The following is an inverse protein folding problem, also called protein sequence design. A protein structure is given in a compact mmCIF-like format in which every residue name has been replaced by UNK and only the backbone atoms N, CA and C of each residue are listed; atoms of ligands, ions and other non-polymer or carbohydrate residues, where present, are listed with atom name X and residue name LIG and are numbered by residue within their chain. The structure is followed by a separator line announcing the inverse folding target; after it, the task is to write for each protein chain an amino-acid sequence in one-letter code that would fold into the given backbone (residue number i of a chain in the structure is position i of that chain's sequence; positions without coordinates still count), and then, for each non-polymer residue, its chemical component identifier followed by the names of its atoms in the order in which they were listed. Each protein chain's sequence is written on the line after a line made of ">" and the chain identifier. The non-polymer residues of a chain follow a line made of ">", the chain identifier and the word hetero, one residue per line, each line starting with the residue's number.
data_IF_775820347992
#
_entry.id   IF_775820347992
#
_cell.length_a   1.000
_cell.length_b   1.000
_cell.length_c   1.000
_cell.angle_alpha   90.00
_cell.angle_beta   90.00
_cell.angle_gamma   90.00
#
_symmetry.space_group_name_H-M   'P 1'
#
loop_
_entity.id
_entity.type
_entity.pdbx_description
1 polymer ?
#
# COMPACT_ATOMS: atom_id res chain seq x y z
N UNK A 1 -58.64 41.86 10.82
CA UNK A 1 -58.78 41.17 12.03
C UNK A 1 -58.99 39.47 11.54
N UNK A 2 -57.58 38.63 11.98
CA UNK A 2 -56.61 38.88 12.70
C UNK A 2 -55.59 37.52 12.03
N UNK A 3 -54.38 37.50 11.69
CA UNK A 3 -53.48 37.23 12.52
C UNK A 3 -53.38 35.66 12.30
N UNK A 4 -51.89 35.57 11.27
CA UNK A 4 -50.44 34.86 11.87
C UNK A 4 -50.24 33.51 10.59
N UNK A 5 -49.26 33.61 9.89
CA UNK A 5 -48.80 32.97 9.21
C UNK A 5 -48.51 31.27 10.47
N UNK A 6 -48.77 30.48 9.81
CA UNK A 6 -48.27 29.22 9.87
C UNK A 6 -47.54 28.17 8.51
N UNK A 7 -46.21 28.59 8.04
CA UNK A 7 -45.08 27.68 8.96
C UNK A 7 -45.25 26.15 9.00
N UNK A 8 -44.52 25.39 8.07
CA UNK A 8 -43.29 25.14 8.17
C UNK A 8 -42.81 24.11 7.44
N UNK A 9 -42.03 24.62 6.32
CA UNK A 9 -40.88 23.55 5.11
C UNK A 9 -39.85 23.02 6.03
N UNK A 10 -40.47 21.29 6.22
CA UNK A 10 -39.56 20.67 6.43
C UNK A 10 -38.82 20.32 5.44
N UNK A 11 -37.54 20.33 4.95
CA UNK A 11 -36.84 20.41 4.07
C UNK A 11 -35.77 19.56 4.85
N UNK A 12 -36.04 18.09 4.96
CA UNK A 12 -35.04 17.04 5.56
C UNK A 12 -34.24 17.34 4.58
N UNK A 13 -32.63 18.27 5.33
CA UNK A 13 -31.25 17.93 5.00
C UNK A 13 -30.43 16.88 5.16
N UNK A 14 -30.41 16.19 4.25
CA UNK A 14 -29.43 14.88 4.38
C UNK A 14 -27.91 15.05 4.66
N UNK A 15 -27.85 15.77 6.01
CA UNK A 15 -26.09 15.75 5.75
C UNK A 15 -25.36 15.09 5.95
N UNK A 16 -25.12 14.50 4.85
CA UNK A 16 -23.71 13.39 4.66
C UNK A 16 -22.60 13.79 5.59
N UNK A 17 -22.33 13.64 6.10
CA UNK A 17 -21.16 14.17 6.67
C UNK A 17 -20.34 13.03 6.01
N UNK A 18 -19.62 14.04 5.39
CA UNK A 18 -18.39 13.95 3.97
C UNK A 18 -17.53 13.66 5.41
N UNK A 19 -17.05 12.48 5.06
CA UNK A 19 -15.33 11.55 6.33
C UNK A 19 -14.29 12.44 5.45
N UNK A 20 -13.90 13.35 5.88
CA UNK A 20 -13.05 14.62 5.28
C UNK A 20 -11.73 13.13 5.63
N UNK A 21 -10.94 12.91 4.32
CA UNK A 21 -10.49 11.85 3.58
C UNK A 21 -8.94 12.75 3.95
N UNK A 22 -8.58 13.73 5.15
CA UNK A 22 -7.90 14.95 5.26
C UNK A 22 -6.75 14.35 5.38
N UNK A 23 -5.29 15.13 4.84
CA UNK A 23 -3.78 14.86 5.62
C UNK A 23 -4.23 15.76 6.94
N UNK A 24 -3.37 15.17 7.69
CA UNK A 24 -3.59 15.72 9.06
C UNK A 24 -2.39 16.67 9.58
N UNK A 25 -2.11 17.70 9.23
CA UNK A 25 -1.12 18.33 9.22
C UNK A 25 -0.47 19.20 8.22
N UNK A 26 1.09 19.62 8.35
CA UNK A 26 1.69 19.51 7.03
C UNK A 26 3.10 19.25 6.98
N UNK A 27 3.33 18.80 5.91
CA UNK A 27 4.90 18.17 5.93
C UNK A 27 5.72 19.41 6.68
N UNK A 28 7.04 18.64 6.71
CA UNK A 28 8.30 19.46 7.61
C UNK A 28 9.49 18.80 6.45
N UNK A 29 10.66 19.26 6.85
CA UNK A 29 12.10 19.13 5.73
C UNK A 29 11.83 18.95 4.65
N UNK A 30 12.37 18.60 4.14
CA UNK A 30 12.81 18.42 2.27
C UNK A 30 11.50 18.34 1.46
N UNK A 31 10.32 17.48 2.15
CA UNK A 31 8.99 17.93 1.18
C UNK A 31 8.28 18.98 2.18
N UNK A 32 8.66 19.61 2.85
CA UNK A 32 7.52 20.87 3.00
C UNK A 32 6.90 21.67 1.91
N UNK A 33 5.63 22.08 1.80
CA UNK A 33 5.00 22.42 0.71
C UNK A 33 4.01 21.05 -0.03
N UNK A 34 4.39 19.82 0.36
CA UNK A 34 3.91 18.60 -0.42
C UNK A 34 2.26 18.79 -0.39
N UNK A 35 1.66 18.51 -1.29
CA UNK A 35 0.15 18.74 -1.10
C UNK A 35 -1.26 17.40 -1.64
N UNK A 36 -0.06 16.45 -2.28
CA UNK A 36 -0.38 15.11 -2.65
C UNK A 36 -1.76 15.60 -3.40
N UNK A 37 -2.73 14.72 -3.25
CA UNK A 37 -3.81 14.95 -3.42
C UNK A 37 -4.48 15.53 -3.48
N UNK A 38 -4.16 17.38 -2.69
CA UNK A 38 -4.62 18.18 -2.34
C UNK A 38 -6.46 18.32 -2.12
N UNK A 39 -7.00 19.47 -2.74
CA UNK A 39 -8.51 18.93 -2.95
C UNK A 39 -9.51 18.49 -3.70
N UNK A 40 -8.94 17.30 -4.66
CA UNK A 40 -9.07 16.41 -5.34
C UNK A 40 -9.88 15.89 -5.05
N UNK A 41 -10.88 14.56 -5.99
CA UNK A 41 -12.11 14.24 -5.40
C UNK A 41 -11.50 12.99 -4.42
N UNK A 42 -12.61 12.75 -3.75
CA UNK A 42 -12.37 11.72 -2.33
C UNK A 42 -13.29 10.68 -3.19
N UNK A 43 -11.96 9.16 -3.00
CA UNK A 43 -12.47 8.17 -3.68
C UNK A 43 -12.37 7.48 -2.79
N UNK A 44 -13.59 6.01 -2.38
CA UNK A 44 -13.12 4.99 -1.67
C UNK A 44 -12.98 3.76 -2.77
N UNK A 45 -11.89 3.53 -2.74
CA UNK A 45 -11.77 1.67 -3.73
C UNK A 45 -12.27 0.40 -2.74
N UNK A 46 -13.14 -0.45 -3.67
CA UNK A 46 -13.78 -1.72 -2.61
C UNK A 46 -13.19 -2.33 -3.45
N UNK A 47 -12.47 -2.81 -4.51
CA UNK A 47 -11.26 -4.10 -5.05
C UNK A 47 -9.87 -3.33 -5.30
N UNK A 48 -9.19 -4.20 -5.26
CA UNK A 48 -7.70 -4.01 -5.56
C UNK A 48 -7.05 -3.66 -6.96
N UNK A 49 -8.63 -3.65 -7.60
CA UNK A 49 -8.49 -3.23 -9.48
C UNK A 49 -9.01 -1.59 -9.09
N UNK A 50 -9.76 -1.69 -8.20
CA UNK A 50 -9.77 -0.40 -8.34
C UNK A 50 -9.03 1.14 -7.59
N UNK A 51 -8.22 0.01 -6.12
CA UNK A 51 -7.62 1.10 -6.04
C UNK A 51 -5.95 1.04 -6.76
N UNK A 52 -5.91 -0.11 -7.61
CA UNK A 52 -4.71 -0.35 -8.83
C UNK A 52 -5.11 1.35 -9.45
N UNK A 53 -6.25 1.08 -10.07
CA UNK A 53 -6.76 2.11 -10.61
C UNK A 53 -6.77 3.57 -10.13
N UNK A 54 -6.97 3.70 -9.42
CA UNK A 54 -7.35 5.51 -8.80
C UNK A 54 -5.83 6.21 -8.36
N UNK A 55 -4.52 4.67 -7.69
CA UNK A 55 -3.16 5.26 -7.97
C UNK A 55 -2.80 5.31 -9.59
N UNK A 56 -2.86 4.70 -10.27
CA UNK A 56 -3.04 5.37 -11.65
C UNK A 56 -3.19 6.49 -12.15
N UNK A 57 -3.76 6.98 -11.75
CA UNK A 57 -5.31 8.19 -12.21
C UNK A 57 -4.02 9.54 -12.30
N UNK A 58 -3.95 9.69 -13.68
CA UNK A 58 -3.32 11.45 -14.20
C UNK A 58 -4.03 12.34 -12.92
N UNK A 59 -5.13 12.39 -12.55
CA UNK A 59 -5.60 13.66 -12.08
C UNK A 59 -5.79 13.72 -10.50
N UNK A 60 -5.68 14.24 -9.57
CA UNK A 60 -5.56 14.76 -7.91
C UNK A 60 -6.68 13.93 -7.75
N UNK A 61 -6.53 12.79 -7.17
CA UNK A 61 -7.14 12.22 -6.08
C UNK A 61 -6.92 11.69 -4.58
N UNK A 62 -7.94 12.12 -3.57
CA UNK A 62 -8.11 11.76 -2.02
C UNK A 62 -8.52 10.29 -2.43
N UNK A 63 -7.63 8.57 -2.31
CA UNK A 63 -7.67 7.66 -2.34
C UNK A 63 -7.65 7.55 -0.34
N UNK A 64 -8.99 6.72 -0.09
CA UNK A 64 -9.63 6.56 1.16
C UNK A 64 -9.29 5.32 1.16
N UNK A 65 -8.64 4.53 2.12
CA UNK A 65 -8.50 2.77 2.84
C UNK A 65 -8.82 2.94 3.85
N UNK A 66 -10.31 2.46 3.94
CA UNK A 66 -11.32 2.12 4.96
C UNK A 66 -11.23 0.33 5.07
N UNK A 67 -10.69 -0.49 4.53
CA UNK A 67 -10.72 -1.53 4.67
C UNK A 67 -9.02 -1.97 4.12
N UNK A 68 -8.82 -3.75 4.33
CA UNK A 68 -8.37 -4.30 3.90
C UNK A 68 -8.09 -4.52 2.49
N UNK A 69 -7.12 -4.53 1.63
CA UNK A 69 -6.60 -4.82 0.03
C UNK A 69 -5.66 -5.94 0.84
N UNK A 70 -6.02 -7.08 0.14
CA UNK A 70 -5.15 -8.42 0.28
C UNK A 70 -4.94 -8.72 -1.43
N UNK A 71 -3.66 -8.45 -1.40
CA UNK A 71 -2.82 -8.46 -2.82
C UNK A 71 -1.76 -9.89 -2.80
N UNK A 72 -1.46 -10.78 -1.74
CA UNK A 72 -1.04 -11.86 -1.32
C UNK A 72 -2.03 -12.64 -2.37
N UNK A 73 -0.73 -13.78 -3.50
CA UNK A 73 -1.37 -14.71 -4.16
C UNK A 73 -1.86 -14.24 -5.99
N UNK A 74 -2.13 -12.72 -5.58
CA UNK A 74 -3.27 -11.84 -6.95
C UNK A 74 -2.31 -12.16 -8.50
N UNK A 75 -0.99 -12.16 -8.30
CA UNK A 75 0.07 -12.25 -9.17
C UNK A 75 0.40 -14.17 -9.08
N UNK A 76 0.16 -15.36 -8.27
CA UNK A 76 0.24 -16.59 -8.16
C UNK A 76 1.85 -16.37 -7.42
N UNK A 77 2.30 -17.52 -7.71
CA UNK A 77 3.60 -18.05 -7.46
C UNK A 77 4.75 -18.18 -8.27
N UNK A 78 6.32 -17.96 -7.21
CA UNK A 78 7.31 -18.82 -8.12
C UNK A 78 8.11 -19.21 -7.45
N UNK A 79 8.45 -20.32 -7.82
CA UNK A 79 9.40 -21.13 -7.22
C UNK A 79 10.87 -20.94 -8.01
N UNK A 80 11.72 -20.88 -7.34
CA UNK A 80 13.28 -20.66 -7.56
C UNK A 80 14.42 -21.06 -6.72
N UNK A 81 15.34 -20.85 -7.28
CA UNK A 81 17.05 -21.24 -6.38
C UNK A 81 16.97 -19.71 -5.94
N UNK A 82 16.91 -20.48 -4.47
CA UNK A 82 17.16 -19.25 -3.20
C UNK A 82 18.75 -19.59 -2.96
N UNK A 83 19.07 -19.44 -1.66
CA UNK A 83 20.04 -19.84 -1.01
C UNK A 83 19.75 -19.29 0.93
N UNK A 84 20.62 -20.95 1.37
CA UNK A 84 20.47 -20.24 3.13
C UNK A 84 21.47 -20.23 3.53
N UNK A 85 22.07 -18.90 4.24
CA UNK A 85 22.86 -18.50 4.66
C UNK A 85 23.60 -19.21 5.86
N UNK A 86 24.77 -19.32 6.13
CA UNK A 86 25.63 -20.00 7.78
C UNK A 86 24.68 -19.41 9.10
N UNK A 87 24.60 -18.27 8.82
CA UNK A 87 24.18 -17.79 10.09
C UNK A 87 22.51 -17.85 10.57
N UNK A 88 21.81 -18.42 9.38
CA UNK A 88 20.37 -18.93 8.97
C UNK A 88 20.27 -20.65 9.60
N UNK A 89 21.31 -20.77 9.21
CA UNK A 89 21.63 -22.37 9.22
C UNK A 89 22.07 -22.44 10.80
N UNK A 90 22.56 -21.32 11.31
CA UNK A 90 23.23 -21.34 12.98
C UNK A 90 21.78 -21.03 13.56
N UNK A 91 20.90 -20.57 12.79
CA UNK A 91 19.83 -20.20 13.82
C UNK A 91 18.69 -21.19 14.17
N UNK A 92 18.82 -21.89 12.99
CA UNK A 92 18.33 -22.98 13.23
C UNK A 92 18.65 -24.50 13.82
N UNK A 93 19.90 -24.56 13.47
CA UNK A 93 20.67 -25.33 15.21
C UNK A 93 20.49 -24.92 16.36
N UNK A 94 19.70 -23.80 17.12
CA UNK A 94 19.83 -23.94 17.89
C UNK A 94 18.64 -24.32 18.58
N UNK A 95 17.86 -24.58 17.91
CA UNK A 95 16.33 -25.37 18.50
C UNK A 95 15.42 -24.68 19.49
N UNK A 96 15.33 -23.38 19.58
CA UNK A 96 15.02 -22.42 20.57
C UNK A 96 13.31 -22.41 19.97
N UNK A 97 13.01 -22.52 18.98
CA UNK A 97 11.36 -22.48 18.70
C UNK A 97 11.45 -21.49 17.60
N UNK A 98 12.41 -20.82 17.14
CA UNK A 98 12.47 -19.58 16.28
C UNK A 98 12.64 -20.39 14.73
N UNK A 99 12.09 -20.00 13.71
CA UNK A 99 12.83 -20.27 11.94
C UNK A 99 13.23 -19.13 11.50
N UNK A 100 14.07 -19.29 10.45
CA UNK A 100 14.97 -18.63 9.84
C UNK A 100 14.24 -18.03 8.54
N UNK A 101 14.36 -16.96 8.00
CA UNK A 101 14.84 -17.02 6.85
C UNK A 101 15.70 -16.97 5.24
N UNK A 102 15.25 -17.65 4.48
CA UNK A 102 15.93 -17.73 2.72
C UNK A 102 15.69 -16.48 2.18
N UNK A 103 17.01 -16.37 1.19
CA UNK A 103 17.11 -15.74 0.29
C UNK A 103 17.06 -16.01 -1.20
N UNK A 104 16.09 -15.26 -1.51
CA UNK A 104 15.99 -15.38 -3.11
C UNK A 104 17.21 -14.52 -3.75
N UNK A 105 17.52 -15.65 -4.47
CA UNK A 105 18.99 -15.46 -5.34
C UNK A 105 17.99 -14.57 -6.37
N UNK A 106 19.47 -13.54 -6.64
CA UNK A 106 19.38 -12.39 -7.47
C UNK A 106 19.73 -12.82 -8.91
N UNK A 107 19.68 -12.15 -10.00
CA UNK A 107 20.87 -12.80 -11.49
C UNK A 107 22.15 -12.35 -11.10
N UNK A 108 23.29 -13.44 -11.62
CA UNK A 108 24.77 -13.69 -11.26
C UNK A 108 24.63 -14.54 -9.57
N UNK A 109 23.51 -15.06 -9.40
CA UNK A 109 23.74 -15.94 -8.17
C UNK A 109 23.83 -15.97 -6.88
N UNK A 110 24.49 -17.27 -6.17
CA UNK A 110 25.23 -16.70 -4.87
C UNK A 110 25.80 -15.65 -4.72
N UNK A 111 26.66 -16.05 -5.19
CA UNK A 111 28.12 -14.93 -5.23
C UNK A 111 27.72 -12.97 -5.02
N UNK A 112 26.41 -12.74 -6.18
CA UNK A 112 26.19 -11.80 -6.42
C UNK A 112 24.86 -11.08 -5.93
N UNK A 113 24.49 -11.99 -4.75
CA UNK A 113 23.25 -11.68 -4.11
C UNK A 113 23.35 -11.75 -2.82
N UNK A 114 23.13 -10.44 -2.26
CA UNK A 114 23.63 -9.59 -0.90
C UNK A 114 22.84 -10.86 0.12
N UNK A 115 23.06 -10.81 1.10
CA UNK A 115 22.64 -11.44 2.61
C UNK A 115 23.20 -13.13 2.40
N UNK A 116 23.75 -14.15 1.05
CA UNK A 116 23.65 -14.96 1.26
C UNK A 116 25.67 -15.78 0.88
N UNK A 117 26.36 -14.95 1.90
CA UNK A 117 27.53 -15.40 2.89
C UNK A 117 27.39 -16.57 2.98
N UNK A 118 28.24 -17.75 2.79
CA UNK A 118 28.44 -18.96 3.33
C UNK A 118 27.19 -19.76 3.08
N UNK A 119 26.55 -19.63 2.00
CA UNK A 119 25.12 -20.27 1.93
C UNK A 119 25.03 -20.80 0.84
N UNK A 120 24.18 -22.25 1.17
CA UNK A 120 23.93 -23.68 0.27
C UNK A 120 22.44 -22.90 -0.18
N UNK A 121 22.32 -23.84 -1.28
CA UNK A 121 21.35 -23.36 -2.51
C UNK A 121 20.39 -24.64 -1.41
N UNK A 122 18.71 -23.51 -1.66
CA UNK A 122 17.73 -24.30 -1.69
C UNK A 122 16.41 -23.43 -2.53
N UNK A 123 15.41 -24.18 -2.47
CA UNK A 123 14.18 -24.29 -3.56
C UNK A 123 13.47 -23.40 -2.68
N UNK A 124 12.98 -22.64 -2.88
CA UNK A 124 12.03 -21.37 -2.68
C UNK A 124 10.92 -21.22 -3.06
N UNK A 125 10.03 -21.03 -2.49
CA UNK A 125 8.38 -21.02 -2.86
C UNK A 125 7.84 -19.56 -2.10
N UNK A 126 7.84 -18.22 -3.15
CA UNK A 126 6.88 -16.95 -3.17
C UNK A 126 5.67 -16.51 -3.53
N UNK A 127 4.87 -15.96 -2.87
CA UNK A 127 4.13 -15.40 -3.78
C UNK A 127 5.05 -14.52 -4.85
N UNK A 128 4.98 -14.02 -5.97
CA UNK A 128 5.48 -13.56 -6.98
C UNK A 128 4.90 -11.76 -6.41
N UNK A 129 6.06 -11.05 -5.55
CA UNK A 129 6.21 -9.56 -5.09
C UNK A 129 5.06 -9.00 -6.23
N UNK A 130 4.26 -8.26 -6.07
CA UNK A 130 3.38 -7.17 -7.13
C UNK A 130 4.49 -6.76 -7.75
N UNK A 131 4.51 -7.23 -9.57
CA UNK A 131 5.23 -6.73 -10.52
C UNK A 131 4.22 -5.14 -10.74
N UNK A 132 3.39 -4.88 -10.56
CA UNK A 132 2.24 -4.30 -9.77
C UNK A 132 2.81 -3.58 -8.69
N UNK A 133 4.19 -3.15 -8.37
CA UNK A 133 4.09 -1.72 -7.40
C UNK A 133 3.75 -1.16 -8.04
N UNK A 134 2.21 -0.97 -7.48
CA UNK A 134 0.96 -0.06 -7.60
C UNK A 134 1.92 1.23 -7.84
N UNK A 135 1.67 1.62 -8.83
CA UNK A 135 2.44 2.99 -9.36
C UNK A 135 1.32 4.12 -9.14
N UNK A 136 2.03 4.88 -8.09
CA UNK A 136 2.04 6.47 -7.55
C UNK A 136 2.12 6.85 -8.46
N UNK A 137 0.97 7.64 -9.29
CA UNK A 137 1.60 8.71 -10.46
C UNK A 137 1.60 10.22 -9.69
N UNK A 138 1.91 10.91 -10.27
CA UNK A 138 2.32 11.91 -9.29
C UNK A 138 1.01 12.88 -9.92
N UNK A 139 0.07 13.91 -8.94
CA UNK A 139 -0.41 14.73 -9.08
C UNK A 139 0.07 15.84 -8.53
N UNK A 140 1.23 16.43 -9.47
CA UNK A 140 1.68 17.78 -9.09
C UNK A 140 1.18 18.97 -9.32
N UNK A 141 0.41 19.28 -7.94
CA UNK A 141 -0.11 20.13 -7.95
C UNK A 141 0.98 21.21 -7.17
N UNK A 142 1.60 22.04 -8.40
CA UNK A 142 2.32 23.19 -7.84
C UNK A 142 1.75 24.32 -6.38
N UNK A 143 2.34 24.54 -5.74
CA UNK A 143 1.78 25.68 -4.96
C UNK A 143 2.31 26.78 -5.28
#
# INVERSE_FOLDING_TARGET
>A
MGRIQFAIVAALALVTRSANGFTVGTPEGLAAGTTGGGNGTIVYPTTNQELIAYLNFSEPLVVVLNKTFDFRGTEGTVTETGCRPDYTRECMAKNNGLKSQDVILQPGGMNNTGGCTGGTEVTVTATRLSVVSARVVSSWARA
#
